data_IF_752187177908
#
_entry.id   IF_752187177908
#
_cell.length_a   1.000
_cell.length_b   1.000
_cell.length_c   1.000
_cell.angle_alpha   90.00
_cell.angle_beta   90.00
_cell.angle_gamma   90.00
#
_symmetry.space_group_name_H-M   'P 1'
#
loop_
_entity.id
_entity.type
_entity.pdbx_description
1 polymer ?
#
# COMPACT_ATOMS: atom_id res chain seq x y z
N UNK A 1 -9.52 -10.10 20.89
CA UNK A 1 -10.08 -9.36 19.70
C UNK A 1 -9.97 -7.71 19.56
N UNK A 2 -9.34 -7.47 18.54
CA UNK A 2 -8.70 -6.10 18.53
C UNK A 2 -10.00 -5.23 17.70
N UNK A 3 -10.29 -4.01 17.76
CA UNK A 3 -11.75 -3.39 17.53
C UNK A 3 -11.50 -1.83 17.26
N UNK A 4 -12.04 -1.09 16.67
CA UNK A 4 -11.79 0.20 15.82
C UNK A 4 -10.90 0.94 17.35
N UNK A 5 -11.86 1.11 18.81
CA UNK A 5 -11.26 1.83 19.21
C UNK A 5 -10.02 1.71 20.38
N UNK A 6 -9.42 -0.05 20.21
CA UNK A 6 -8.52 -0.25 20.52
C UNK A 6 -7.49 0.39 19.60
N UNK A 7 -7.63 0.30 18.37
CA UNK A 7 -6.65 0.86 17.70
C UNK A 7 -6.58 2.49 17.43
N UNK A 8 -7.45 3.22 17.68
CA UNK A 8 -7.78 4.86 18.02
C UNK A 8 -7.17 5.22 19.50
N UNK A 9 -7.39 4.16 20.26
CA UNK A 9 -6.40 4.59 21.56
C UNK A 9 -5.13 4.06 20.95
N UNK A 10 -4.58 3.05 20.76
CA UNK A 10 -3.38 2.82 20.11
C UNK A 10 -2.77 3.98 19.46
N UNK A 11 -3.30 4.15 18.57
CA UNK A 11 -2.72 5.42 17.78
C UNK A 11 -2.55 6.97 18.42
N UNK A 12 -3.52 7.00 19.31
CA UNK A 12 -3.48 8.38 20.44
C UNK A 12 -2.21 8.01 21.58
N UNK A 13 -2.50 7.08 21.90
CA UNK A 13 -1.30 6.60 23.18
C UNK A 13 0.25 6.48 22.17
N UNK A 14 0.51 6.09 20.71
CA UNK A 14 1.53 6.27 20.06
C UNK A 14 1.79 7.67 19.61
N UNK A 15 0.99 8.93 20.09
CA UNK A 15 1.24 10.16 19.37
C UNK A 15 1.14 10.41 17.81
N UNK A 16 0.14 9.20 17.33
CA UNK A 16 0.15 9.30 15.78
C UNK A 16 -1.27 10.09 15.14
N UNK A 17 -2.35 10.85 16.74
CA UNK A 17 -3.18 11.29 15.94
C UNK A 17 -3.12 12.59 15.47
N UNK A 18 -3.82 12.45 14.37
CA UNK A 18 -3.76 13.81 13.12
C UNK A 18 -2.26 13.58 12.16
N UNK A 19 -1.76 12.42 12.59
CA UNK A 19 -0.58 12.52 11.40
C UNK A 19 -0.44 12.10 10.23
N UNK A 20 -0.20 12.17 8.78
CA UNK A 20 0.11 10.94 8.06
C UNK A 20 1.22 10.07 8.52
N UNK A 21 0.82 8.68 8.21
CA UNK A 21 1.97 7.64 8.77
C UNK A 21 2.12 6.57 7.51
N UNK A 22 3.26 6.25 7.18
CA UNK A 22 3.10 4.75 6.19
C UNK A 22 3.17 3.36 6.82
N UNK A 23 2.25 3.06 6.74
CA UNK A 23 2.08 1.60 7.66
C UNK A 23 2.22 0.25 6.20
N UNK A 24 3.40 -0.34 6.90
CA UNK A 24 4.24 -1.56 6.94
C UNK A 24 3.58 -2.20 7.82
N UNK A 25 2.73 -3.47 7.29
CA UNK A 25 1.97 -4.34 8.49
C UNK A 25 1.85 -5.62 8.25
N UNK A 26 1.37 -6.45 8.85
CA UNK A 26 0.93 -7.87 8.63
C UNK A 26 -0.59 -7.93 9.66
N UNK A 27 -1.58 -7.89 9.17
CA UNK A 27 -2.59 -7.95 9.83
C UNK A 27 -2.71 -9.37 10.79
N UNK A 28 -2.08 -10.67 10.72
CA UNK A 28 -1.46 -11.20 11.49
C UNK A 28 -1.02 -10.82 13.20
N UNK A 29 -0.34 -9.92 13.14
CA UNK A 29 0.54 -9.28 13.64
C UNK A 29 -0.96 -8.73 14.95
N UNK A 30 -1.73 -8.21 14.60
CA UNK A 30 -2.44 -7.96 15.53
C UNK A 30 -3.62 -9.07 16.39
N UNK A 31 -3.74 -10.40 15.62
CA UNK A 31 -3.93 -11.31 16.34
C UNK A 31 -5.46 -11.45 15.75
N UNK A 32 -6.77 -11.49 16.11
CA UNK A 32 -8.19 -11.56 15.62
C UNK A 32 -8.53 -10.20 15.57
N UNK A 33 -8.58 -9.48 14.48
CA UNK A 33 -9.51 -8.28 14.36
C UNK A 33 -10.55 -8.33 13.91
N UNK A 34 -11.59 -7.58 14.23
CA UNK A 34 -13.28 -7.67 13.97
C UNK A 34 -13.17 -6.66 12.89
N UNK A 35 -13.85 -7.25 11.88
CA UNK A 35 -14.18 -6.46 10.36
C UNK A 35 -12.87 -6.54 9.98
N UNK A 36 -11.24 -7.00 10.55
CA UNK A 36 -10.19 -7.54 9.40
C UNK A 36 -9.34 -6.39 9.48
N UNK A 37 -9.06 -6.32 7.93
CA UNK A 37 -8.33 -4.77 7.48
C UNK A 37 -8.62 -3.59 7.84
N UNK A 38 -9.87 -3.55 7.47
CA UNK A 38 -11.06 -2.04 7.35
C UNK A 38 -10.96 -2.22 8.77
N UNK A 39 -11.44 -2.41 9.89
CA UNK A 39 -11.45 -2.09 11.12
C UNK A 39 -9.77 -1.19 11.37
N UNK A 40 -8.61 -1.93 11.34
CA UNK A 40 -7.52 -0.98 11.64
C UNK A 40 -7.54 0.13 10.40
N UNK A 41 -7.71 0.12 9.55
CA UNK A 41 -7.98 1.69 8.74
C UNK A 41 -8.84 2.45 9.07
N UNK A 42 -9.99 1.80 9.76
CA UNK A 42 -10.68 2.77 10.09
C UNK A 42 -10.50 3.56 11.66
N UNK A 43 -9.86 2.54 12.40
CA UNK A 43 -9.33 3.01 14.00
C UNK A 43 -8.35 4.03 13.46
N UNK A 44 -7.53 4.21 12.70
CA UNK A 44 -6.56 4.80 12.44
C UNK A 44 -7.21 6.61 11.49
N UNK A 45 -7.85 5.83 10.63
CA UNK A 45 -8.28 7.19 9.79
C UNK A 45 -9.35 8.11 11.29
N UNK A 46 -10.16 7.24 11.88
CA UNK A 46 -10.53 8.11 13.45
C UNK A 46 -9.80 8.78 13.86
N UNK A 47 -8.51 8.26 14.22
CA UNK A 47 -7.94 9.14 15.36
C UNK A 47 -7.30 10.29 14.14
N UNK A 48 -7.52 10.83 13.24
CA UNK A 48 -7.32 12.01 12.51
C UNK A 48 -6.07 11.67 11.81
N UNK A 49 -5.62 10.48 11.23
CA UNK A 49 -4.34 10.23 10.63
C UNK A 49 -4.84 10.22 8.86
N UNK A 50 -3.79 10.11 8.31
CA UNK A 50 -3.80 10.09 7.12
C UNK A 50 -3.13 8.65 6.79
N UNK A 51 -3.85 7.77 6.01
CA UNK A 51 -3.12 6.55 5.81
C UNK A 51 -2.67 6.38 4.95
N UNK A 52 -1.28 6.02 4.63
CA UNK A 52 -0.37 5.90 3.37
C UNK A 52 0.00 4.39 3.32
N UNK A 53 -0.26 3.37 2.51
CA UNK A 53 0.35 2.03 2.33
C UNK A 53 0.84 1.89 0.75
N UNK A 54 1.80 0.78 0.76
CA UNK A 54 2.54 0.29 -0.46
C UNK A 54 1.48 -0.21 -1.19
N UNK A 55 0.93 -0.15 -2.29
CA UNK A 55 0.31 -0.35 -3.21
C UNK A 55 0.88 -1.21 -4.54
N UNK A 56 2.23 -1.87 -4.42
CA UNK A 56 3.02 -2.34 -5.42
C UNK A 56 2.42 -3.14 -6.89
N UNK A 57 2.89 -2.98 -7.38
CA UNK A 57 2.20 -3.96 -9.25
C UNK A 57 3.66 -4.98 -9.71
N UNK A 58 4.15 -5.77 -8.76
CA UNK A 58 5.02 -6.10 -9.66
C UNK A 58 5.39 -6.41 -10.99
N UNK A 59 4.12 -6.94 -11.56
CA UNK A 59 4.03 -7.34 -12.92
C UNK A 59 4.54 -6.75 -14.20
N UNK A 60 4.03 -4.74 -13.76
CA UNK A 60 4.84 -4.30 -14.39
C UNK A 60 6.16 -3.36 -14.57
N UNK A 61 7.07 -4.18 -13.55
CA UNK A 61 7.91 -4.16 -13.80
C UNK A 61 8.92 -4.58 -14.82
N UNK A 62 9.99 -4.08 -15.77
CA UNK A 62 10.60 -4.70 -16.82
C UNK A 62 11.79 -4.35 -16.43
N UNK A 63 12.34 -5.96 -17.44
CA UNK A 63 13.51 -6.00 -16.99
C UNK A 63 14.76 -5.03 -17.99
N UNK A 64 15.71 -4.78 -17.48
CA UNK A 64 16.31 -3.68 -18.32
C UNK A 64 17.17 -4.58 -19.24
N UNK A 65 17.08 -4.26 -21.08
CA UNK A 65 17.64 -4.87 -22.09
C UNK A 65 19.18 -5.75 -21.75
N UNK A 66 19.65 -6.37 -22.13
CA UNK A 66 20.74 -7.19 -21.41
C UNK A 66 22.19 -6.36 -21.63
N UNK A 67 22.09 -5.75 -22.63
CA UNK A 67 23.25 -4.92 -22.62
C UNK A 67 23.33 -3.18 -21.60
N UNK A 68 22.35 -3.38 -20.92
CA UNK A 68 22.14 -2.14 -19.65
C UNK A 68 22.06 -3.02 -18.39
N UNK A 69 22.23 -4.27 -18.26
CA UNK A 69 22.33 -4.79 -17.37
C UNK A 69 23.42 -5.04 -16.28
N UNK A 70 23.21 -4.14 -14.69
CA UNK A 70 24.52 -3.90 -14.41
C UNK A 70 25.09 -5.87 -13.92
N UNK A 71 26.17 -5.87 -14.17
CA UNK A 71 27.31 -7.16 -13.60
C UNK A 71 26.88 -7.59 -12.30
N UNK A 72 27.00 -6.27 -11.17
CA UNK A 72 27.02 -6.58 -10.11
C UNK A 72 26.29 -5.90 -8.88
N UNK A 73 25.01 -5.99 -9.52
CA UNK A 73 23.94 -5.40 -8.28
C UNK A 73 23.01 -6.14 -7.52
N UNK A 74 23.88 -7.24 -7.32
CA UNK A 74 22.81 -8.57 -6.78
C UNK A 74 21.66 -9.01 -6.95
N UNK A 75 21.06 -8.11 -8.32
CA UNK A 75 19.93 -8.87 -9.01
C UNK A 75 20.18 -9.89 -9.77
N UNK A 76 19.20 -11.04 -9.81
CA UNK A 76 19.18 -12.21 -10.64
C UNK A 76 18.37 -11.34 -12.06
N UNK A 77 18.72 -11.65 -13.05
CA UNK A 77 18.12 -10.72 -13.73
C UNK A 77 17.37 -12.50 -14.72
N UNK A 78 15.77 -12.34 -14.94
CA UNK A 78 15.08 -13.43 -15.30
C UNK A 78 14.23 -12.80 -16.99
N UNK A 79 14.58 -13.89 -17.70
CA UNK A 79 14.21 -13.45 -19.15
C UNK A 79 12.78 -13.67 -19.62
N UNK A 80 11.89 -14.77 -18.57
CA UNK A 80 11.15 -15.38 -18.56
C UNK A 80 10.08 -14.45 -17.81
N UNK A 81 10.62 -13.59 -17.03
CA UNK A 81 9.64 -12.62 -16.61
C UNK A 81 9.57 -11.29 -17.08
N UNK A 82 9.48 -11.14 -18.69
CA UNK A 82 9.88 -9.87 -19.41
C UNK A 82 8.15 -9.82 -19.27
N UNK A 83 7.77 -8.88 -19.14
CA UNK A 83 6.50 -8.15 -19.10
C UNK A 83 5.53 -8.57 -19.37
N UNK A 84 4.38 -10.15 -19.22
CA UNK A 84 3.61 -10.54 -19.14
C UNK A 84 2.51 -9.61 -19.76
N UNK A 85 2.29 -8.39 -19.22
CA UNK A 85 0.74 -7.71 -19.15
C UNK A 85 1.13 -6.82 -20.54
N UNK A 86 -0.14 -6.94 -21.28
CA UNK A 86 0.09 -6.00 -22.35
C UNK A 86 -1.27 -5.01 -22.17
N UNK A 87 -1.98 -5.04 -20.92
CA UNK A 87 -2.33 -3.95 -20.36
C UNK A 87 -1.53 -2.82 -19.46
N UNK A 88 -2.18 -1.49 -19.86
CA UNK A 88 -1.59 -0.26 -19.34
C UNK A 88 -2.22 0.33 -17.50
N UNK A 89 -1.08 0.20 -17.23
CA UNK A 89 -0.94 0.43 -15.40
C UNK A 89 -2.06 1.87 -15.55
N UNK A 90 -3.31 1.72 -14.63
CA UNK A 90 -4.25 2.71 -14.28
C UNK A 90 -4.45 2.69 -12.81
N UNK A 91 -4.19 3.81 -11.71
CA UNK A 91 -4.33 4.44 -10.66
C UNK A 91 -5.79 3.88 -10.27
N UNK A 92 -6.80 3.95 -10.98
CA UNK A 92 -8.03 3.79 -11.00
C UNK A 92 -8.40 2.29 -10.80
N UNK A 93 -8.20 1.34 -11.06
CA UNK A 93 -8.06 -0.03 -10.86
C UNK A 93 -7.57 -0.72 -9.40
N UNK A 94 -8.26 -1.81 -9.00
CA UNK A 94 -7.80 -1.88 -7.67
C UNK A 94 -6.82 -3.11 -7.84
N UNK A 95 -5.94 -3.29 -8.91
CA UNK A 95 -4.76 -4.62 -8.81
C UNK A 95 -3.36 -4.13 -8.16
N UNK A 96 -3.35 -5.07 -7.39
CA UNK A 96 -2.23 -5.13 -6.26
C UNK A 96 -0.98 -6.09 -6.27
N UNK A 97 -0.43 -6.48 -6.60
CA UNK A 97 0.55 -7.47 -5.77
C UNK A 97 -0.09 -8.17 -4.62
N UNK A 98 -0.10 -9.90 -4.33
CA UNK A 98 -0.61 -10.51 -3.81
C UNK A 98 -0.28 -9.99 -2.36
N UNK A 99 1.58 -10.41 -2.58
CA UNK A 99 2.35 -9.89 -1.48
C UNK A 99 2.24 -8.80 -0.30
N UNK A 100 1.47 -7.48 -0.97
CA UNK A 100 1.28 -6.42 -0.24
C UNK A 100 0.34 -6.52 0.56
N UNK A 101 -0.36 -7.35 1.00
CA UNK A 101 -1.15 -8.18 2.06
C UNK A 101 -2.50 -7.40 2.32
N UNK A 102 -3.62 -7.80 3.59
CA UNK A 102 -4.58 -7.18 3.31
C UNK A 102 -4.58 -6.34 3.30
N UNK A 103 -4.40 -5.01 4.32
CA UNK A 103 -4.46 -4.02 4.94
C UNK A 103 -4.18 -3.00 3.55
N UNK A 104 -3.23 -2.78 2.36
CA UNK A 104 -2.97 -2.22 1.34
C UNK A 104 -4.09 -3.13 0.32
N UNK A 105 -4.48 -4.16 0.70
CA UNK A 105 -5.90 -4.64 -0.66
C UNK A 105 -6.95 -4.02 -0.39
N UNK A 106 -7.65 -3.42 1.36
CA UNK A 106 -8.65 -2.99 1.65
C UNK A 106 -8.42 -1.71 1.61
N UNK A 107 -7.65 -1.12 1.77
CA UNK A 107 -7.25 0.20 1.44
C UNK A 107 -7.36 0.99 0.04
N UNK A 108 -7.22 -0.10 -0.57
CA UNK A 108 -7.28 0.34 -2.30
C UNK A 108 -8.64 -0.04 -2.81
N UNK A 109 -9.26 -0.47 -2.24
CA UNK A 109 -10.92 -0.87 -2.54
C UNK A 109 -11.60 0.79 -1.98
N UNK A 110 -11.58 1.43 -1.00
CA UNK A 110 -12.02 2.63 -0.63
C UNK A 110 -12.32 3.88 -2.00
N UNK A 111 -13.34 4.12 -1.85
CA UNK A 111 -13.91 4.81 -3.10
C UNK A 111 -12.94 6.76 -2.67
N UNK A 112 -12.65 6.45 -1.41
CA UNK A 112 -12.01 8.23 -1.22
C UNK A 112 -10.70 8.02 -0.99
N UNK A 113 -9.93 6.99 -1.89
CA UNK A 113 -8.79 6.62 -1.85
C UNK A 113 -7.48 7.66 -2.86
N UNK A 114 -6.63 8.02 -2.91
CA UNK A 114 -6.01 8.85 -4.11
C UNK A 114 -4.73 7.97 -4.01
N UNK A 115 -4.69 6.89 -5.29
CA UNK A 115 -3.35 6.10 -5.60
C UNK A 115 -2.01 6.93 -6.53
N UNK A 116 -1.34 6.87 -6.90
CA UNK A 116 -0.33 7.30 -7.35
C UNK A 116 -0.18 6.73 -8.81
N UNK A 117 0.68 7.04 -9.69
CA UNK A 117 0.47 7.13 -10.93
C UNK A 117 1.78 5.91 -11.18
N UNK A 118 2.48 5.53 -10.88
CA UNK A 118 4.21 4.77 -10.90
C UNK A 118 3.78 3.47 -11.21
N UNK A 119 3.74 2.87 -12.27
CA UNK A 119 3.28 1.40 -12.66
C UNK A 119 3.83 0.08 -11.27
N UNK A 120 4.83 0.60 -11.32
CA UNK A 120 5.15 -1.08 -9.98
C UNK A 120 5.10 -0.60 -8.63
N UNK A 121 5.75 0.84 -8.32
CA UNK A 121 5.69 1.07 -6.85
C UNK A 121 4.71 2.27 -7.07
N UNK A 122 3.38 2.45 -7.05
CA UNK A 122 2.55 2.90 -6.16
C UNK A 122 2.20 3.04 -4.85
N UNK A 123 2.10 4.14 -4.26
CA UNK A 123 1.63 4.26 -2.95
C UNK A 123 0.10 4.78 -3.30
N UNK A 124 -0.81 4.57 -2.33
CA UNK A 124 -2.49 4.36 -1.86
C UNK A 124 -2.77 5.24 -0.86
N UNK A 125 -2.98 6.25 -0.71
CA UNK A 125 -3.16 7.07 0.89
C UNK A 125 -4.74 7.26 0.89
N UNK A 126 -5.50 7.18 2.20
CA UNK A 126 -6.93 7.83 2.39
C UNK A 126 -6.67 8.51 3.84
N UNK A 127 -7.50 10.14 3.47
CA UNK A 127 -7.36 10.85 4.97
C UNK A 127 -7.29 12.36 4.46
N UNK A 128 -7.35 13.10 5.29
CA UNK A 128 -7.16 14.67 5.08
C UNK A 128 -5.78 14.24 4.13
N UNK A 129 -4.91 14.74 4.04
CA UNK A 129 -3.60 14.89 3.69
C UNK A 129 -3.54 13.86 1.95
N UNK A 130 -4.30 12.74 1.41
CA UNK A 130 -4.21 11.89 1.00
C UNK A 130 -3.82 12.12 -0.77
N UNK A 131 -4.30 13.63 -1.18
CA UNK A 131 -3.71 13.86 -2.17
C UNK A 131 -2.70 14.77 -2.14
N UNK A 132 -2.58 15.64 -1.06
CA UNK A 132 -1.50 16.29 -1.35
C UNK A 132 -0.31 15.53 -0.87
N UNK A 133 0.02 14.16 -0.49
CA UNK A 133 0.89 13.45 -0.54
C UNK A 133 0.99 12.49 -1.57
N UNK A 134 0.14 12.42 -2.17
CA UNK A 134 0.17 11.35 -3.50
C UNK A 134 0.16 11.68 -4.85
N UNK A 135 0.29 13.30 -5.10
CA UNK A 135 0.33 14.06 -5.87
C UNK A 135 1.67 14.83 -5.91
N UNK A 136 2.42 14.54 -4.80
CA UNK A 136 3.92 15.41 -5.12
C UNK A 136 4.78 14.43 -5.08
#
# INVERSE_FOLDING_TARGET
MVTIEDVTTGAHCAGLAGLPIVVHSSLRSFGFVDGGADTVIDGLLESGCTVVVPTFTYDFRLQPPSGQRLARNGWRYDDTLLGSRSDVFSPVRNYISPEMGAIPSALLRRSNRTRGSHPANSMTAVGPLANEIIDT
#
